data_IF_992576352122
#
_entry.id   IF_992576352122
#
_cell.length_a   1.000
_cell.length_b   1.000
_cell.length_c   1.000
_cell.angle_alpha   90.00
_cell.angle_beta   90.00
_cell.angle_gamma   90.00
#
_symmetry.space_group_name_H-M   'P 1'
#
loop_
_entity.id
_entity.type
_entity.pdbx_description
1 polymer ?
#
# COMPACT_ATOMS: atom_id res chain seq x y z
N UNK A 1 -16.52 -31.40 -36.58
CA UNK A 1 -16.68 -30.10 -36.39
C UNK A 1 -17.72 -29.79 -35.26
N UNK A 2 -17.30 -29.52 -34.22
CA UNK A 2 -18.41 -29.34 -33.02
C UNK A 2 -18.77 -27.88 -33.47
N UNK A 3 -20.32 -27.75 -34.19
CA UNK A 3 -20.45 -26.67 -34.33
C UNK A 3 -21.20 -25.96 -32.59
N UNK A 4 -20.80 -24.69 -32.26
CA UNK A 4 -20.83 -23.96 -31.76
C UNK A 4 -22.47 -24.06 -31.04
N UNK A 5 -23.06 -24.94 -30.18
CA UNK A 5 -24.75 -25.26 -29.80
C UNK A 5 -25.28 -23.97 -29.11
N UNK A 6 -24.42 -23.26 -28.92
CA UNK A 6 -25.23 -21.92 -28.25
C UNK A 6 -25.90 -20.74 -29.29
N UNK A 7 -25.05 -20.49 -30.16
CA UNK A 7 -24.92 -19.84 -31.61
C UNK A 7 -26.45 -20.31 -31.96
N UNK A 8 -26.44 -21.81 -32.49
CA UNK A 8 -27.38 -21.78 -32.94
C UNK A 8 -28.27 -22.11 -32.17
N UNK A 9 -28.65 -21.91 -31.42
CA UNK A 9 -29.77 -21.93 -30.33
C UNK A 9 -30.39 -20.60 -30.33
N UNK A 10 -29.27 -19.84 -30.55
CA UNK A 10 -29.96 -18.02 -30.58
C UNK A 10 -30.59 -17.69 -31.70
N UNK A 11 -30.12 -18.66 -32.88
CA UNK A 11 -30.32 -18.12 -34.53
C UNK A 11 -32.09 -18.98 -34.56
N UNK A 12 -32.22 -20.07 -33.57
CA UNK A 12 -33.27 -20.93 -33.43
C UNK A 12 -34.60 -19.89 -33.03
N UNK A 13 -34.05 -19.39 -32.01
CA UNK A 13 -34.91 -18.52 -30.74
C UNK A 13 -35.33 -17.54 -31.50
N UNK A 14 -34.41 -16.71 -32.57
CA UNK A 14 -34.86 -14.86 -33.46
C UNK A 14 -36.23 -15.88 -34.52
N UNK A 15 -35.42 -16.95 -35.11
CA UNK A 15 -36.58 -17.22 -36.27
C UNK A 15 -38.01 -18.18 -35.43
N UNK A 16 -37.90 -18.91 -34.30
CA UNK A 16 -39.28 -18.84 -33.75
C UNK A 16 -39.93 -17.93 -33.26
N UNK A 17 -39.35 -16.69 -32.44
CA UNK A 17 -40.42 -15.45 -32.74
C UNK A 17 -40.63 -14.99 -33.61
N UNK A 18 -40.05 -14.76 -34.94
CA UNK A 18 -40.80 -14.35 -36.40
C UNK A 18 -41.86 -15.20 -36.84
N UNK A 19 -42.01 -16.71 -36.52
CA UNK A 19 -42.65 -17.51 -36.98
C UNK A 19 -44.21 -17.53 -35.87
N UNK A 20 -43.63 -17.82 -34.72
CA UNK A 20 -44.80 -17.98 -33.79
C UNK A 20 -44.88 -16.39 -33.31
N UNK A 21 -46.41 -15.88 -32.96
CA UNK A 21 -46.75 -14.81 -32.57
C UNK A 21 -46.88 -15.09 -31.06
N UNK A 22 -46.87 -16.07 -30.69
CA UNK A 22 -47.49 -15.94 -28.68
C UNK A 22 -45.69 -16.86 -28.67
N UNK A 23 -44.71 -17.05 -29.19
CA UNK A 23 -43.26 -17.66 -29.15
C UNK A 23 -42.97 -17.47 -27.44
N UNK A 24 -43.13 -16.20 -26.71
CA UNK A 24 -42.49 -16.26 -25.16
C UNK A 24 -44.01 -16.65 -24.45
N UNK A 25 -44.74 -17.04 -25.03
CA UNK A 25 -45.71 -17.73 -24.07
C UNK A 25 -45.78 -19.43 -24.39
N UNK A 26 -44.87 -20.14 -24.82
CA UNK A 26 -45.16 -21.20 -25.45
C UNK A 26 -44.16 -22.02 -24.30
N UNK A 27 -44.56 -23.18 -24.13
CA UNK A 27 -43.31 -24.06 -23.54
C UNK A 27 -41.89 -24.00 -24.32
N UNK A 28 -41.86 -24.86 -25.66
CA UNK A 28 -41.33 -24.40 -26.47
C UNK A 28 -39.98 -23.40 -26.15
N UNK A 29 -40.25 -22.15 -25.74
CA UNK A 29 -39.83 -20.54 -25.93
C UNK A 29 -39.26 -21.22 -24.23
N UNK A 30 -40.06 -21.53 -23.60
CA UNK A 30 -39.61 -21.63 -21.48
C UNK A 30 -38.17 -22.57 -21.99
N UNK A 31 -38.59 -23.69 -22.81
CA UNK A 31 -37.18 -25.21 -22.78
C UNK A 31 -35.92 -24.08 -23.99
N UNK A 32 -36.13 -23.66 -24.65
CA UNK A 32 -35.15 -23.14 -25.02
C UNK A 32 -34.30 -21.95 -24.88
N UNK A 33 -34.74 -20.92 -23.63
CA UNK A 33 -33.98 -20.19 -23.06
C UNK A 33 -33.59 -20.60 -21.64
N UNK A 34 -33.98 -21.85 -21.59
CA UNK A 34 -33.49 -22.59 -20.41
C UNK A 34 -32.23 -23.25 -21.26
N UNK A 35 -32.04 -24.18 -21.87
CA UNK A 35 -30.74 -24.42 -22.76
C UNK A 35 -30.08 -23.77 -23.10
N UNK A 36 -30.24 -22.16 -23.15
CA UNK A 36 -28.97 -21.34 -23.51
C UNK A 36 -28.76 -20.58 -22.41
N UNK A 37 -29.69 -20.90 -21.53
CA UNK A 37 -28.65 -20.28 -20.34
C UNK A 37 -28.17 -21.38 -19.21
N UNK A 38 -27.92 -22.66 -19.91
CA UNK A 38 -27.48 -23.73 -19.43
C UNK A 38 -25.79 -23.91 -19.90
N UNK A 39 -25.63 -23.45 -21.06
CA UNK A 39 -24.69 -23.26 -22.20
C UNK A 39 -24.57 -21.84 -21.78
N UNK A 40 -24.27 -20.84 -21.36
CA UNK A 40 -23.71 -19.80 -20.96
C UNK A 40 -22.36 -19.88 -20.20
N UNK A 41 -21.31 -19.47 -21.20
CA UNK A 41 -20.18 -19.43 -20.37
C UNK A 41 -20.15 -18.54 -18.90
N UNK A 42 -19.16 -18.79 -17.82
CA UNK A 42 -19.26 -18.63 -16.64
C UNK A 42 -18.16 -17.41 -17.10
N UNK A 43 -18.74 -16.32 -16.66
CA UNK A 43 -17.99 -14.50 -16.85
C UNK A 43 -17.22 -14.77 -15.81
N UNK A 44 -15.96 -14.02 -16.23
CA UNK A 44 -15.34 -13.80 -14.95
C UNK A 44 -16.04 -13.09 -13.37
N UNK A 45 -16.38 -13.07 -12.57
CA UNK A 45 -16.67 -12.62 -11.98
C UNK A 45 -18.24 -12.69 -10.64
N UNK A 46 -17.34 -13.28 -9.89
CA UNK A 46 -18.14 -14.29 -8.64
C UNK A 46 -19.48 -13.86 -8.45
N UNK A 47 -20.28 -12.37 -8.29
CA UNK A 47 -21.61 -12.08 -7.96
C UNK A 47 -22.59 -12.45 -8.57
N UNK A 48 -22.57 -13.32 -9.69
CA UNK A 48 -22.95 -13.35 -10.89
C UNK A 48 -23.63 -14.91 -10.96
N UNK A 49 -22.66 -15.99 -10.61
CA UNK A 49 -22.85 -16.85 -10.16
C UNK A 49 -24.06 -17.71 -9.40
N UNK A 50 -23.79 -16.51 -7.92
CA UNK A 50 -24.73 -16.86 -6.80
C UNK A 50 -26.02 -16.54 -7.06
N UNK A 51 -26.30 -15.22 -7.75
CA UNK A 51 -27.87 -14.74 -8.47
C UNK A 51 -28.59 -15.88 -9.14
N UNK A 52 -27.44 -16.43 -10.09
CA UNK A 52 -27.90 -17.55 -11.33
C UNK A 52 -28.16 -19.06 -10.23
N UNK A 53 -27.61 -19.18 -9.31
CA UNK A 53 -27.99 -20.94 -8.71
C UNK A 53 -29.04 -20.27 -7.53
N UNK A 54 -29.36 -19.45 -7.28
CA UNK A 54 -30.48 -18.75 -6.25
C UNK A 54 -31.70 -18.53 -7.61
N UNK A 55 -31.24 -18.21 -8.37
CA UNK A 55 -32.76 -18.05 -9.85
C UNK A 55 -32.75 -19.81 -10.09
N UNK A 56 -31.89 -20.78 -10.15
CA UNK A 56 -31.92 -21.73 -10.97
C UNK A 56 -33.02 -23.03 -9.23
N UNK A 57 -32.37 -21.95 -8.35
CA UNK A 57 -33.01 -22.71 -7.03
C UNK A 57 -34.36 -22.48 -6.94
N UNK A 58 -34.99 -21.35 -7.05
CA UNK A 58 -35.92 -21.06 -7.24
C UNK A 58 -37.24 -21.43 -8.39
N UNK A 59 -36.77 -21.62 -9.43
CA UNK A 59 -37.25 -21.90 -10.57
C UNK A 59 -37.54 -24.04 -10.00
N UNK A 60 -36.20 -24.56 -9.86
CA UNK A 60 -36.83 -25.64 -8.93
C UNK A 60 -37.72 -26.03 -8.12
N UNK A 61 -37.49 -25.06 -7.47
CA UNK A 61 -38.67 -25.38 -6.59
C UNK A 61 -40.18 -24.79 -6.64
N UNK A 62 -40.11 -23.77 -7.92
CA UNK A 62 -41.54 -23.66 -8.48
C UNK A 62 -42.09 -24.96 -8.56
N UNK A 63 -41.31 -25.63 -9.71
CA UNK A 63 -41.74 -26.65 -10.40
C UNK A 63 -42.50 -27.67 -9.78
N UNK A 64 -40.86 -27.82 -8.47
CA UNK A 64 -41.50 -28.89 -7.57
C UNK A 64 -43.09 -28.37 -6.73
N UNK A 65 -43.04 -27.20 -6.56
CA UNK A 65 -44.34 -27.03 -5.99
C UNK A 65 -45.54 -26.73 -6.80
N UNK A 66 -45.80 -26.37 -7.62
CA UNK A 66 -46.44 -26.81 -8.82
C UNK A 66 -46.96 -28.36 -8.62
N UNK A 67 -46.14 -29.13 -9.27
CA UNK A 67 -46.26 -30.77 -9.79
C UNK A 67 -47.15 -31.40 -8.04
N UNK A 68 -46.57 -30.86 -6.97
CA UNK A 68 -46.83 -30.62 -5.38
C UNK A 68 -48.13 -30.63 -5.36
N UNK A 69 -48.66 -29.16 -5.43
CA UNK A 69 -49.88 -28.47 -6.12
C UNK A 69 -51.26 -29.70 -6.47
N UNK A 70 -50.52 -30.20 -7.87
CA UNK A 70 -51.79 -30.77 -7.82
C UNK A 70 -51.63 -32.54 -7.80
N UNK A 71 -50.44 -33.27 -7.68
CA UNK A 71 -50.55 -34.10 -7.13
C UNK A 71 -50.31 -34.28 -5.89
N UNK A 72 -50.42 -33.76 -4.44
CA UNK A 72 -50.63 -34.29 -3.21
C UNK A 72 -50.84 -32.66 -2.37
N UNK A 73 -52.40 -32.36 -2.62
CA UNK A 73 -52.91 -30.24 -2.40
C UNK A 73 -52.91 -30.56 -0.90
N UNK A 74 -52.86 -31.42 -0.31
CA UNK A 74 -52.94 -31.44 1.29
C UNK A 74 -51.22 -30.89 1.88
N UNK A 75 -50.33 -31.83 1.41
CA UNK A 75 -48.50 -31.82 1.51
C UNK A 75 -48.51 -29.87 1.23
N UNK A 76 -49.04 -29.74 -0.35
CA UNK A 76 -48.34 -28.34 -0.33
C UNK A 76 -49.62 -27.39 0.24
N UNK A 77 -50.21 -27.52 1.23
CA UNK A 77 -51.01 -26.74 1.99
C UNK A 77 -50.32 -26.63 3.46
N UNK A 78 -49.65 -27.79 3.29
CA UNK A 78 -48.57 -27.65 5.10
C UNK A 78 -47.60 -27.05 4.51
N UNK A 79 -46.88 -27.17 3.78
CA UNK A 79 -45.45 -26.59 3.20
C UNK A 79 -45.74 -24.98 2.99
N UNK A 80 -47.09 -24.65 2.14
CA UNK A 80 -47.25 -22.93 2.12
C UNK A 80 -47.47 -22.47 3.51
N UNK A 81 -48.16 -23.26 4.16
CA UNK A 81 -48.24 -22.47 6.07
C UNK A 81 -46.92 -22.75 6.75
N UNK A 82 -46.32 -23.31 6.46
CA UNK A 82 -45.13 -23.22 7.00
C UNK A 82 -44.12 -22.32 6.42
N UNK A 83 -43.90 -21.89 4.93
CA UNK A 83 -43.33 -21.42 4.23
C UNK A 83 -44.21 -19.44 5.08
N UNK A 84 -45.02 -19.69 4.95
CA UNK A 84 -45.81 -18.14 5.32
C UNK A 84 -45.27 -18.54 6.66
N UNK A 85 -45.31 -18.96 7.68
CA UNK A 85 -44.98 -18.51 9.36
C UNK A 85 -42.89 -18.72 9.37
N UNK A 86 -42.23 -18.96 8.41
CA UNK A 86 -41.34 -18.51 8.28
C UNK A 86 -40.64 -16.87 7.42
N UNK A 87 -41.33 -16.48 6.47
CA UNK A 87 -41.60 -15.33 6.17
C UNK A 87 -42.14 -14.79 7.40
N UNK A 88 -43.22 -14.55 7.87
CA UNK A 88 -43.40 -13.66 9.04
C UNK A 88 -43.00 -13.72 10.12
N UNK A 89 -42.11 -14.96 10.64
CA UNK A 89 -41.19 -14.76 12.04
C UNK A 89 -40.05 -13.79 11.38
N UNK A 90 -39.96 -13.71 10.42
CA UNK A 90 -38.84 -12.60 9.60
C UNK A 90 -38.02 -13.40 9.26
N UNK A 91 -37.49 -13.72 8.05
CA UNK A 91 -36.18 -14.32 7.56
C UNK A 91 -34.99 -13.67 8.59
N UNK A 92 -33.61 -14.70 8.91
CA UNK A 92 -32.66 -13.69 9.40
C UNK A 92 -32.67 -12.68 8.71
N UNK A 93 -32.18 -11.35 9.55
CA UNK A 93 -31.79 -10.07 9.04
C UNK A 93 -31.44 -10.23 8.23
N UNK A 94 -32.05 -9.40 7.36
CA UNK A 94 -31.26 -9.13 5.72
C UNK A 94 -29.81 -9.31 5.23
N UNK A 95 -30.07 -10.59 5.38
CA UNK A 95 -28.95 -11.49 4.16
C UNK A 95 -28.60 -10.60 3.44
N UNK A 96 -29.06 -9.76 2.93
CA UNK A 96 -28.13 -9.05 1.47
C UNK A 96 -27.51 -8.03 2.42
N UNK A 97 -28.29 -7.05 3.27
CA UNK A 97 -27.47 -6.46 3.96
C UNK A 97 -26.44 -6.46 4.88
N UNK A 98 -26.18 -7.93 5.19
CA UNK A 98 -25.20 -8.86 5.59
C UNK A 98 -24.38 -8.96 4.86
N UNK A 99 -24.52 -9.30 3.95
CA UNK A 99 -23.66 -9.28 2.95
C UNK A 99 -23.00 -7.95 2.18
N UNK A 100 -23.69 -7.27 1.81
CA UNK A 100 -23.23 -5.78 1.47
C UNK A 100 -22.47 -5.08 2.49
N UNK A 101 -22.25 -5.81 3.92
CA UNK A 101 -21.39 -5.11 4.86
C UNK A 101 -20.55 -5.54 5.13
N UNK A 102 -20.01 -7.37 4.57
CA UNK A 102 -19.39 -7.94 4.70
C UNK A 102 -17.86 -8.00 3.50
N UNK A 103 -18.78 -7.21 2.65
CA UNK A 103 -17.74 -7.08 1.26
C UNK A 103 -17.44 -5.61 1.40
N UNK A 104 -17.99 -4.59 2.03
CA UNK A 104 -17.59 -3.25 2.28
C UNK A 104 -16.07 -4.03 3.47
N UNK A 105 -16.21 -4.09 4.22
CA UNK A 105 -15.36 -4.79 5.52
C UNK A 105 -13.98 -5.49 4.69
N UNK A 106 -14.58 -6.59 3.96
CA UNK A 106 -13.11 -7.36 3.28
C UNK A 106 -12.94 -6.07 2.79
N UNK A 107 -13.22 -4.90 1.88
CA UNK A 107 -12.57 -4.10 0.97
C UNK A 107 -11.57 -3.17 1.85
N UNK A 108 -12.69 -2.72 3.57
CA UNK A 108 -11.54 -2.04 3.89
C UNK A 108 -10.07 -2.70 4.63
N UNK A 109 -10.42 -3.77 4.61
CA UNK A 109 -9.64 -5.04 5.45
C UNK A 109 -8.46 -5.07 4.49
N UNK A 110 -8.36 -5.18 3.25
CA UNK A 110 -7.43 -5.62 2.01
C UNK A 110 -7.05 -4.13 1.54
N UNK A 111 -8.03 -3.05 1.65
CA UNK A 111 -6.84 -2.01 1.59
C UNK A 111 -5.95 -1.32 2.60
N UNK A 112 -6.16 -1.98 3.67
CA UNK A 112 -6.07 -1.76 4.77
C UNK A 112 -4.40 -2.75 5.25
N UNK A 113 -4.67 -3.76 4.59
CA UNK A 113 -3.36 -4.57 4.39
C UNK A 113 -2.68 -4.43 3.14
N UNK A 114 -3.02 -3.85 2.35
CA UNK A 114 -2.26 -3.22 1.15
C UNK A 114 -1.05 -2.11 1.18
N UNK A 115 -2.01 -0.73 2.29
CA UNK A 115 -0.79 -0.28 2.82
C UNK A 115 -0.12 -0.66 3.72
N UNK A 116 -0.28 -1.20 4.38
CA UNK A 116 0.71 -1.89 5.60
C UNK A 116 1.90 -2.23 5.11
N UNK A 117 1.64 -3.44 3.77
CA UNK A 117 2.50 -3.78 3.19
C UNK A 117 3.24 -2.93 2.59
N UNK A 118 3.13 -1.93 1.92
CA UNK A 118 3.74 -1.15 0.92
C UNK A 118 4.61 -0.01 2.21
N UNK A 119 4.23 0.10 3.64
CA UNK A 119 5.26 0.91 4.62
C UNK A 119 6.03 0.14 4.69
N UNK A 120 5.70 -1.34 5.11
CA UNK A 120 6.70 -2.57 5.20
C UNK A 120 7.91 -2.43 4.35
N UNK A 121 7.40 -2.52 2.94
CA UNK A 121 8.30 -2.58 2.06
C UNK A 121 9.35 -1.09 1.81
N UNK A 122 8.72 0.22 2.14
CA UNK A 122 9.51 1.38 1.98
C UNK A 122 10.10 1.19 3.53
N UNK A 123 9.98 0.91 4.45
CA UNK A 123 11.05 0.59 6.05
C UNK A 123 11.84 -0.41 5.71
N UNK A 124 11.69 -1.58 4.74
CA UNK A 124 12.61 -2.28 4.72
C UNK A 124 13.79 -1.78 3.69
N UNK A 125 13.40 -1.21 2.65
CA UNK A 125 14.13 -0.49 1.62
C UNK A 125 14.74 0.52 2.16
N UNK A 126 14.60 1.29 2.86
CA UNK A 126 15.15 2.68 4.16
C UNK A 126 16.34 1.59 4.76
N UNK A 127 16.09 0.68 5.37
CA UNK A 127 17.05 0.09 6.21
C UNK A 127 17.77 -0.65 5.19
N UNK A 128 17.66 -1.48 4.20
CA UNK A 128 18.62 -1.97 3.14
C UNK A 128 19.50 -0.86 3.46
N UNK A 129 19.38 0.26 2.60
CA UNK A 129 20.35 1.53 2.15
C UNK A 129 20.93 1.92 3.76
N UNK A 130 20.26 2.16 4.65
CA UNK A 130 20.95 2.30 5.99
C UNK A 130 22.17 1.10 6.50
N UNK A 131 21.90 -0.12 6.11
CA UNK A 131 23.11 -1.05 6.27
C UNK A 131 23.87 -1.16 5.36
N UNK A 132 23.73 -0.99 4.05
CA UNK A 132 24.58 -0.73 3.06
C UNK A 132 25.61 1.08 2.86
N UNK A 133 25.33 1.72 3.98
CA UNK A 133 25.68 2.84 4.02
C UNK A 133 27.03 2.70 5.18
N UNK A 134 26.38 1.85 6.36
CA UNK A 134 27.47 1.40 6.81
C UNK A 134 28.17 0.55 6.93
N UNK A 135 27.90 -0.72 5.98
CA UNK A 135 28.74 -1.24 5.66
C UNK A 135 30.19 -0.68 4.48
N UNK A 136 29.70 0.37 3.97
CA UNK A 136 30.71 1.45 3.53
C UNK A 136 31.65 2.27 4.03
N UNK A 137 31.14 2.58 5.26
CA UNK A 137 31.69 3.47 6.18
C UNK A 137 32.20 2.70 7.63
N UNK A 138 32.10 1.07 8.04
CA UNK A 138 32.62 0.30 9.00
C UNK A 138 32.74 -0.83 8.14
N UNK A 139 33.45 -0.93 6.88
CA UNK A 139 34.18 -2.39 6.43
C UNK A 139 34.88 -3.54 7.57
N UNK A 140 35.68 -2.56 8.61
CA UNK A 140 36.24 -3.57 9.61
C UNK A 140 35.59 -4.71 10.48
N UNK A 141 34.22 -4.39 10.49
CA UNK A 141 33.01 -5.19 11.25
C UNK A 141 32.61 -6.33 10.42
N UNK A 142 32.55 -7.40 10.45
CA UNK A 142 32.32 -8.48 9.54
C UNK A 142 31.45 -8.60 9.92
N UNK A 143 29.96 -9.13 8.38
CA UNK A 143 28.84 -9.63 8.85
C UNK A 143 28.68 -10.83 9.79
N UNK A 144 28.11 -10.56 10.73
CA UNK A 144 27.90 -11.47 12.13
C UNK A 144 26.09 -11.70 12.19
N UNK A 145 25.68 -12.61 12.86
CA UNK A 145 24.53 -13.03 12.61
C UNK A 145 23.21 -12.25 11.91
N UNK A 146 22.16 -11.48 12.09
CA UNK A 146 21.65 -10.72 11.83
C UNK A 146 21.78 -9.90 11.29
N UNK A 147 21.20 -8.95 10.32
CA UNK A 147 21.42 -7.29 9.71
C UNK A 147 21.64 -6.43 10.23
N UNK A 148 20.91 -6.62 11.36
CA UNK A 148 20.58 -5.51 12.66
C UNK A 148 21.23 -5.57 13.91
N UNK A 149 21.94 -6.77 14.25
CA UNK A 149 23.01 -6.93 14.99
C UNK A 149 24.08 -6.26 14.61
N UNK A 150 24.42 -6.74 12.74
CA UNK A 150 25.62 -6.26 11.93
C UNK A 150 25.57 -4.40 11.96
N UNK A 151 24.51 -4.33 11.50
CA UNK A 151 24.43 -2.88 11.98
C UNK A 151 24.88 -1.39 12.90
N UNK A 152 24.10 -2.71 14.22
CA UNK A 152 24.26 -1.94 15.50
C UNK A 152 25.93 -2.41 15.93
N UNK A 153 26.99 -3.32 15.21
CA UNK A 153 28.16 -3.58 15.82
C UNK A 153 28.77 -2.31 14.96
N UNK A 154 28.30 -2.06 13.62
CA UNK A 154 29.07 -0.99 13.03
C UNK A 154 29.35 0.02 13.37
N UNK A 155 27.85 0.50 13.93
CA UNK A 155 27.14 2.13 14.63
C UNK A 155 28.15 2.05 16.28
N UNK A 156 28.48 0.87 16.76
CA UNK A 156 29.28 1.42 17.53
C UNK A 156 30.72 1.72 17.54
N UNK A 157 31.41 0.52 16.39
CA UNK A 157 32.97 0.99 15.97
C UNK A 157 33.18 2.14 15.19
N UNK A 158 32.02 2.35 15.02
CA UNK A 158 32.18 4.36 14.20
C UNK A 158 31.83 4.99 15.25
N UNK A 159 30.78 4.97 16.30
CA UNK A 159 31.02 5.92 17.64
C UNK A 159 32.48 5.48 18.33
N UNK A 160 32.82 4.27 19.03
CA UNK A 160 34.30 4.49 19.03
C UNK A 160 35.36 4.79 18.25
N UNK A 161 35.19 5.48 17.52
CA UNK A 161 36.44 5.98 16.25
C UNK A 161 37.09 4.75 15.62
N UNK A 162 37.06 3.25 16.03
CA UNK A 162 37.49 2.85 14.82
C UNK A 162 36.95 2.78 13.83
N UNK A 163 35.77 3.13 12.86
CA UNK A 163 35.98 3.42 11.71
C UNK A 163 36.21 4.97 11.02
N UNK A 164 36.73 5.42 11.46
CA UNK A 164 37.50 6.96 11.26
C UNK A 164 38.69 6.90 10.89
N UNK A 165 38.95 5.88 11.33
CA UNK A 165 40.75 5.58 10.73
C UNK A 165 40.78 4.41 9.30
N UNK A 166 39.90 4.12 9.10
CA UNK A 166 39.11 2.72 7.67
C UNK A 166 38.64 3.94 6.55
N UNK A 167 37.69 4.65 7.58
CA UNK A 167 37.15 5.74 6.30
C UNK A 167 37.93 6.60 5.76
N UNK A 168 38.93 6.98 6.48
CA UNK A 168 39.92 8.15 5.83
C UNK A 168 40.06 6.97 4.55
N UNK A 169 41.15 6.13 4.81
CA UNK A 169 41.42 5.08 4.00
C UNK A 169 40.18 4.96 2.20
N UNK A 170 39.55 4.84 2.67
CA UNK A 170 37.99 5.23 1.68
C UNK A 170 37.60 6.07 0.93
N UNK A 171 37.68 7.28 2.22
CA UNK A 171 37.68 8.82 1.67
C UNK A 171 38.34 8.91 0.25
N UNK A 172 38.84 8.58 -0.27
CA UNK A 172 39.18 8.93 -1.92
C UNK A 172 38.76 8.65 -2.70
N UNK A 173 37.45 7.76 -2.69
CA UNK A 173 36.99 6.92 -3.90
C UNK A 173 34.76 7.37 -3.59
N UNK A 174 34.26 7.95 -2.19
CA UNK A 174 33.43 7.70 -2.39
C UNK A 174 32.47 9.58 -1.55
N UNK A 175 33.55 10.47 -1.75
CA UNK A 175 32.64 11.48 -1.46
C UNK A 175 31.84 12.77 -2.41
N UNK A 176 30.50 11.76 -2.52
CA UNK A 176 29.48 12.51 -2.92
C UNK A 176 28.58 12.66 -2.86
N UNK A 177 28.31 13.31 -1.59
CA UNK A 177 27.13 14.23 -0.55
C UNK A 177 27.38 15.56 -0.04
N UNK A 178 28.37 15.86 0.00
CA UNK A 178 28.44 17.66 0.46
C UNK A 178 30.29 17.88 0.41
N UNK A 179 30.40 19.22 -0.90
CA UNK A 179 31.82 19.33 -0.72
C UNK A 179 32.55 20.18 0.58
N UNK A 180 33.06 19.44 1.07
CA UNK A 180 33.92 20.17 2.41
C UNK A 180 34.56 21.67 2.29
N UNK A 181 34.29 21.93 1.01
CA UNK A 181 34.70 23.38 0.82
C UNK A 181 33.82 24.65 0.54
N UNK A 182 32.22 23.75 0.20
CA UNK A 182 31.30 24.74 -0.13
C UNK A 182 31.13 25.61 1.09
N UNK A 183 29.99 26.45 0.38
CA UNK A 183 29.93 27.98 1.40
C UNK A 183 28.23 27.99 0.73
N UNK A 184 27.23 28.01 1.73
CA UNK A 184 27.72 28.03 2.94
C UNK A 184 28.07 26.93 4.02
N UNK A 185 28.89 26.80 4.57
CA UNK A 185 29.57 26.10 5.11
C UNK A 185 29.02 25.08 5.81
N UNK A 186 28.75 23.18 5.69
CA UNK A 186 28.33 22.02 5.69
C UNK A 186 27.64 22.20 7.61
N UNK A 187 27.02 21.67 8.24
CA UNK A 187 27.02 21.44 9.35
C UNK A 187 28.07 20.53 9.95
N UNK A 188 28.57 19.47 9.28
CA UNK A 188 29.72 18.97 9.53
C UNK A 188 31.12 19.50 9.77
N UNK A 189 31.07 20.29 8.76
CA UNK A 189 32.03 21.15 8.92
C UNK A 189 32.23 22.19 10.03
N UNK A 190 30.88 22.76 10.04
CA UNK A 190 31.00 23.71 11.47
C UNK A 190 30.89 23.08 12.70
N UNK A 191 30.66 21.71 13.07
CA UNK A 191 30.94 20.83 14.29
C UNK A 191 32.68 20.72 14.37
N UNK A 192 33.15 20.50 13.29
CA UNK A 192 34.58 20.09 13.22
C UNK A 192 35.15 21.58 13.51
N UNK A 193 34.71 22.47 12.64
CA UNK A 193 35.43 23.91 13.10
C UNK A 193 35.39 23.90 15.21
N UNK A 194 33.98 24.32 15.54
CA UNK A 194 33.78 24.02 17.01
C UNK A 194 34.73 23.75 17.61
N UNK A 195 34.94 22.04 17.59
CA UNK A 195 35.68 21.32 18.10
C UNK A 195 37.70 21.42 17.87
N UNK A 196 37.66 22.89 17.03
CA UNK A 196 38.98 23.48 16.72
C UNK A 196 39.72 22.12 16.39
N UNK A 197 39.00 21.31 15.34
CA UNK A 197 39.84 20.24 14.80
C UNK A 197 40.15 20.58 13.09
N UNK A 198 39.08 21.68 12.97
CA UNK A 198 39.79 22.14 11.36
C UNK A 198 39.63 24.07 11.32
N UNK A 199 40.23 24.06 10.96
CA UNK A 199 39.85 25.48 10.88
C UNK A 199 38.92 25.94 8.85
N UNK A 200 38.07 27.28 9.13
CA UNK A 200 37.67 27.71 8.12
C UNK A 200 38.55 28.04 6.90
N UNK A 201 37.80 27.58 5.54
CA UNK A 201 38.81 28.34 4.45
C UNK A 201 38.35 29.51 3.99
N UNK A 202 39.27 30.47 3.11
CA UNK A 202 38.72 31.89 3.40
C UNK A 202 37.35 32.37 2.94
N UNK A 203 36.47 31.13 1.75
CA UNK A 203 35.33 31.85 1.52
C UNK A 203 34.31 31.77 2.47
N UNK A 204 34.37 30.08 3.88
CA UNK A 204 33.74 29.73 4.47
C UNK A 204 33.65 30.82 5.83
N UNK A 205 35.06 31.34 5.86
CA UNK A 205 35.17 32.48 7.14
C UNK A 205 34.46 33.55 6.87
N UNK A 206 34.51 34.20 5.33
CA UNK A 206 33.91 35.41 4.92
C UNK A 206 32.28 35.46 5.32
N UNK A 207 31.43 34.26 4.94
CA UNK A 207 30.68 33.30 5.02
C UNK A 207 30.37 34.33 6.36
N UNK A 208 30.92 33.28 7.18
CA UNK A 208 30.44 32.69 8.65
C UNK A 208 31.06 34.60 9.55
N UNK A 209 32.04 34.96 9.05
CA UNK A 209 31.64 36.43 9.90
C UNK A 209 30.05 37.28 9.17
N UNK A 210 30.08 37.45 8.12
CA UNK A 210 28.73 37.84 7.49
C UNK A 210 27.32 37.65 8.32
N UNK A 211 27.40 36.09 8.22
CA UNK A 211 25.88 35.72 9.12
C UNK A 211 25.87 36.01 10.42
N UNK A 212 27.14 36.00 11.03
CA UNK A 212 27.55 36.10 12.45
C UNK A 212 26.87 37.76 12.74
N UNK A 213 27.18 38.41 11.98
CA UNK A 213 27.17 39.89 12.26
C UNK A 213 25.19 39.90 11.72
N UNK A 214 24.77 38.97 11.14
CA UNK A 214 23.36 38.99 10.80
C UNK A 214 22.72 38.85 12.42
N UNK A 215 23.32 37.86 12.84
CA UNK A 215 22.27 36.80 14.25
C UNK A 215 22.47 37.67 15.30
N UNK A 216 24.14 38.40 15.41
CA UNK A 216 24.09 39.11 16.41
C UNK A 216 23.91 40.58 16.31
N UNK A 217 22.93 40.72 15.26
CA UNK A 217 21.77 42.40 14.93
C UNK A 217 22.85 42.83 14.87
N UNK A 218 23.95 42.76 14.16
CA UNK A 218 25.34 44.03 13.80
C UNK A 218 25.74 44.65 15.44
N UNK A 219 26.01 44.10 16.37
CA UNK A 219 26.17 43.96 17.40
C UNK A 219 27.92 44.23 17.64
N UNK A 220 28.41 43.38 16.74
CA UNK A 220 29.73 43.34 16.50
C UNK A 220 30.25 43.75 15.00
N UNK A 221 31.80 44.18 15.23
CA UNK A 221 32.79 44.78 14.04
C UNK A 221 33.06 43.21 13.22
N UNK A 222 33.28 43.06 12.25
CA UNK A 222 33.75 42.14 11.63
C UNK A 222 35.69 41.67 12.41
N UNK A 223 36.41 42.98 12.29
CA UNK A 223 37.55 42.44 13.39
C UNK A 223 37.56 41.94 14.66
N UNK A 224 36.28 42.45 15.84
CA UNK A 224 35.39 42.01 16.87
C UNK A 224 35.16 40.07 16.62
N UNK A 225 34.40 40.20 15.87
CA UNK A 225 34.00 38.65 15.37
C UNK A 225 35.32 37.49 14.92
N UNK A 226 36.26 38.01 14.56
CA UNK A 226 36.94 36.96 14.18
C UNK A 226 38.40 37.11 15.52
N UNK A 227 38.48 38.23 16.31
CA UNK A 227 39.06 37.93 17.30
C UNK A 227 38.35 36.81 18.30
N UNK A 228 37.51 36.57 18.12
CA UNK A 228 36.33 35.83 18.73
C UNK A 228 37.07 34.46 18.73
N UNK A 229 37.25 34.35 17.74
CA UNK A 229 38.21 33.23 17.05
C UNK A 229 36.71 32.23 15.58
N UNK A 230 37.40 31.50 14.97
CA UNK A 230 36.89 30.59 14.37
C UNK A 230 35.50 29.65 14.80
N UNK A 231 35.94 28.58 15.95
CA UNK A 231 34.90 27.70 16.75
C UNK A 231 33.94 28.21 17.31
N UNK A 232 33.90 29.65 17.83
CA UNK A 232 33.04 30.65 18.25
C UNK A 232 32.00 31.29 17.02
N UNK A 233 32.31 31.62 16.20
CA UNK A 233 31.70 31.55 15.10
C UNK A 233 31.15 30.29 14.63
N UNK A 234 31.34 29.43 14.45
CA UNK A 234 30.69 28.26 13.78
C UNK A 234 29.96 27.58 15.34
N UNK A 235 30.19 27.80 16.40
CA UNK A 235 29.13 27.43 17.05
C UNK A 235 28.05 28.52 17.40
N UNK A 236 27.94 29.46 16.85
CA UNK A 236 27.04 30.61 16.89
C UNK A 236 26.08 30.27 15.34
N UNK A 237 26.59 29.56 14.39
CA UNK A 237 25.80 29.24 13.22
C UNK A 237 25.31 27.89 13.39
N UNK A 238 26.05 27.06 14.32
CA UNK A 238 24.92 25.83 14.38
C UNK A 238 23.85 25.68 15.82
N UNK A 239 23.93 27.36 16.66
CA UNK A 239 23.18 27.55 17.11
C UNK A 239 22.72 29.26 17.45
N UNK A 240 21.79 29.91 16.41
CA UNK A 240 21.79 30.80 16.26
C UNK A 240 20.71 31.50 17.83
N UNK A 241 20.20 30.92 18.17
CA UNK A 241 19.28 31.40 19.53
C UNK A 241 20.19 31.67 20.62
N UNK A 242 21.84 31.41 20.74
CA UNK A 242 22.62 31.07 21.91
C UNK A 242 23.49 33.08 21.74
N UNK A 243 22.53 33.68 20.72
CA UNK A 243 23.61 34.72 21.22
C UNK A 243 22.35 36.06 21.10
N UNK A 244 20.72 35.84 21.42
CA UNK A 244 19.92 36.31 21.64
C UNK A 244 19.79 36.32 23.75
#
# INVERSE_FOLDING_TARGET
MDLPLRPLLLDCRIELRKALRTYDQSELGQRLDTALALLAPPEPGSARADATTAARAAYAWQMAARVLKTTHPVLFGELQREVQRLLDSGAPADANAEIARLEQDLEAAEAAAGSAKLTRMKATAQLNTVCKALAAVAPQVPEQGDAQATALARIEALVQGLGVAAAAQMAGVRADAADPEAVPPPGFVLELVKAGQRGFNKAQREFAVAEAMIVTGWQFTPVELLERGEPWLAGLLLDPESAT
#
